data_IF_814615780655
#
_entry.id   IF_814615780655
#
_cell.length_a   1.000
_cell.length_b   1.000
_cell.length_c   1.000
_cell.angle_alpha   90.00
_cell.angle_beta   90.00
_cell.angle_gamma   90.00
#
_symmetry.space_group_name_H-M   'P 1'
#
loop_
_entity.id
_entity.type
_entity.pdbx_description
1 polymer ?
#
# COMPACT_ATOMS: atom_id res chain seq x y z
N UNK A 1 15.42 4.73 14.21
CA UNK A 1 14.93 5.24 12.94
C UNK A 1 13.27 4.62 12.97
N UNK A 2 11.72 4.72 12.94
CA UNK A 2 10.87 3.68 12.73
C UNK A 2 10.30 4.26 11.52
N UNK A 3 10.10 3.91 10.51
CA UNK A 3 9.04 3.94 9.18
C UNK A 3 8.27 2.71 9.14
N UNK A 4 6.95 3.50 8.29
CA UNK A 4 5.43 2.12 8.19
C UNK A 4 5.74 2.47 6.29
N UNK A 5 6.01 1.25 5.51
CA UNK A 5 6.31 0.90 4.40
C UNK A 5 4.73 -0.56 4.43
N UNK A 6 4.15 0.24 2.55
CA UNK A 6 3.12 -0.73 2.04
C UNK A 6 3.78 -1.29 1.36
N UNK A 7 4.66 -2.95 1.34
CA UNK A 7 5.48 -4.04 0.77
C UNK A 7 4.40 -4.97 -0.35
N UNK A 8 5.05 -5.50 -1.43
CA UNK A 8 4.78 -6.71 -1.87
C UNK A 8 5.34 -7.73 -1.33
N UNK A 9 5.10 -8.76 -1.63
CA UNK A 9 5.74 -10.52 -1.02
C UNK A 9 6.91 -10.43 -2.12
N UNK A 10 7.76 -11.11 -1.56
CA UNK A 10 9.15 -10.93 -2.13
C UNK A 10 9.17 -11.82 -3.42
N UNK A 11 8.56 -13.07 -3.54
CA UNK A 11 8.31 -13.69 -4.58
C UNK A 11 8.06 -12.86 -5.99
N UNK A 12 7.41 -12.03 -5.95
CA UNK A 12 6.44 -11.44 -6.77
C UNK A 12 6.96 -10.27 -6.82
N UNK A 13 8.20 -9.69 -6.36
CA UNK A 13 8.82 -8.00 -6.29
C UNK A 13 9.61 -8.03 -7.71
N UNK A 14 10.25 -9.11 -8.31
CA UNK A 14 11.03 -8.63 -9.68
C UNK A 14 9.40 -8.63 -10.67
N UNK A 15 8.65 -9.05 -10.59
CA UNK A 15 7.56 -9.14 -11.77
C UNK A 15 6.66 -7.84 -11.66
N UNK A 16 6.33 -7.32 -10.10
CA UNK A 16 5.86 -6.17 -9.67
C UNK A 16 6.59 -4.96 -10.36
N UNK A 17 8.32 -4.57 -9.88
CA UNK A 17 8.82 -3.38 -10.39
C UNK A 17 8.99 -3.51 -12.47
N UNK A 18 8.91 -4.60 -13.18
CA UNK A 18 8.62 -4.88 -14.63
C UNK A 18 7.36 -4.81 -15.01
N UNK A 19 6.37 -4.13 -14.22
CA UNK A 19 5.00 -4.15 -14.56
C UNK A 19 4.28 -2.95 -14.15
N UNK A 20 3.21 -2.51 -14.37
CA UNK A 20 2.50 -0.85 -14.10
C UNK A 20 0.71 -1.57 -13.98
N UNK A 21 0.36 -1.59 -12.77
CA UNK A 21 -0.61 -2.36 -12.50
C UNK A 21 -1.75 -0.63 -12.26
N UNK A 22 -2.82 -0.96 -12.10
CA UNK A 22 -3.83 -0.14 -12.17
C UNK A 22 -3.64 1.07 -11.15
N UNK A 23 -2.84 0.21 -9.71
CA UNK A 23 -2.10 1.76 -8.94
C UNK A 23 -1.52 2.57 -9.50
N UNK A 24 -0.20 2.03 -9.96
CA UNK A 24 0.77 2.85 -10.49
C UNK A 24 0.44 3.79 -11.75
N UNK A 25 -0.69 3.42 -12.32
CA UNK A 25 -0.86 4.03 -13.37
C UNK A 25 -2.01 5.35 -13.18
N UNK A 26 -2.87 5.11 -12.65
CA UNK A 26 -4.19 5.69 -12.47
C UNK A 26 -4.36 6.35 -10.63
N UNK A 27 -3.39 5.88 -9.81
CA UNK A 27 -4.23 6.54 -8.18
C UNK A 27 -2.83 7.21 -7.99
N UNK A 28 -1.64 6.06 -7.62
CA UNK A 28 -0.42 6.67 -7.43
C UNK A 28 0.51 6.17 -8.57
N UNK A 29 0.46 7.57 -9.41
CA UNK A 29 1.54 7.35 -10.52
C UNK A 29 3.22 7.86 -9.88
N UNK A 30 4.21 6.61 -10.28
CA UNK A 30 5.22 6.83 -10.26
C UNK A 30 5.50 5.68 -8.64
N UNK A 31 4.18 5.23 -7.94
CA UNK A 31 4.65 4.44 -6.76
C UNK A 31 4.66 3.55 -6.47
N UNK A 32 5.76 3.42 -5.90
CA UNK A 32 6.61 1.75 -5.58
C UNK A 32 6.42 0.99 -4.24
N UNK A 33 5.87 -0.47 -4.40
CA UNK A 33 5.86 -1.05 -3.12
C UNK A 33 7.31 -2.23 -3.59
N UNK A 34 8.17 -1.55 -1.98
CA UNK A 34 9.34 -2.88 -1.93
C UNK A 34 9.17 -3.75 -1.29
N UNK A 35 9.63 -5.12 -1.51
CA UNK A 35 9.98 -6.32 -0.61
C UNK A 35 11.10 -5.50 0.40
N UNK A 36 10.60 -7.16 1.17
CA UNK A 36 11.48 -6.70 2.78
C UNK A 36 12.61 -6.97 2.37
N UNK A 37 13.04 -7.84 1.98
CA UNK A 37 14.62 -7.77 1.03
C UNK A 37 15.46 -6.42 0.51
N UNK A 38 14.38 -6.00 -0.12
CA UNK A 38 14.70 -4.89 -0.81
C UNK A 38 15.05 -3.86 -0.06
N UNK A 39 14.27 -3.57 1.21
CA UNK A 39 13.94 -2.34 1.95
C UNK A 39 15.70 -3.05 2.88
N UNK A 40 15.65 -4.30 3.24
CA UNK A 40 17.01 -5.08 3.66
C UNK A 40 18.55 -4.57 3.32
N UNK A 41 18.53 -4.38 1.57
CA UNK A 41 19.67 -4.30 0.07
C UNK A 41 19.78 -2.82 0.09
N UNK A 42 18.59 -1.70 0.53
CA UNK A 42 18.89 -0.27 0.02
C UNK A 42 19.17 0.10 1.76
N UNK A 43 19.46 -0.63 2.87
CA UNK A 43 20.10 0.22 4.28
C UNK A 43 21.72 0.15 3.45
N UNK A 44 22.50 0.80 3.78
CA UNK A 44 24.10 1.64 4.36
C UNK A 44 24.36 0.07 5.65
N UNK A 45 25.34 0.03 5.31
CA UNK A 45 25.77 -1.47 6.11
C UNK A 45 26.09 -0.84 7.48
N UNK A 46 25.88 0.77 8.18
CA UNK A 46 25.77 1.24 9.71
C UNK A 46 24.33 0.99 9.76
N UNK A 47 23.28 0.80 9.18
CA UNK A 47 21.96 0.46 9.88
C UNK A 47 21.43 -0.49 9.28
N UNK A 48 20.82 -1.27 10.65
CA UNK A 48 20.27 -2.26 9.98
C UNK A 48 19.03 -2.53 11.05
N UNK A 49 18.07 -3.32 10.12
CA UNK A 49 16.44 -3.93 10.97
C UNK A 49 16.80 -4.63 11.94
N UNK A 50 15.76 -3.91 13.42
CA UNK A 50 16.01 -5.01 14.51
C UNK A 50 14.47 -5.30 14.54
N UNK A 51 13.72 -4.65 14.36
CA UNK A 51 12.49 -5.25 14.32
C UNK A 51 11.43 -4.87 12.65
N UNK A 52 10.56 -5.89 12.86
CA UNK A 52 9.76 -5.91 11.85
C UNK A 52 8.17 -6.27 12.55
N UNK A 53 7.40 -5.44 12.19
CA UNK A 53 5.94 -5.59 12.56
C UNK A 53 5.07 -5.36 11.45
N UNK A 54 4.22 -6.67 11.29
CA UNK A 54 3.13 -6.97 10.16
C UNK A 54 1.70 -6.64 10.63
N UNK A 55 1.44 -5.04 10.07
CA UNK A 55 -0.03 -4.91 10.35
C UNK A 55 -0.97 -4.83 9.39
N UNK A 56 -0.57 -5.82 8.08
CA UNK A 56 -1.28 -5.26 7.14
C UNK A 56 -2.69 -5.78 6.98
N UNK A 57 -3.27 -7.22 7.81
CA UNK A 57 -4.29 -7.85 7.70
C UNK A 57 -5.02 -6.82 8.48
N UNK A 58 -4.43 -5.97 9.50
CA UNK A 58 -5.57 -4.92 10.26
C UNK A 58 -6.00 -3.97 9.15
N UNK A 59 -5.31 -4.00 8.14
CA UNK A 59 -5.75 -2.49 6.80
C UNK A 59 -7.29 -2.80 5.92
N UNK A 60 -6.92 -4.21 5.83
CA UNK A 60 -7.98 -4.37 5.07
C UNK A 60 -9.75 -3.88 5.55
N UNK A 61 -9.87 -4.57 6.67
CA UNK A 61 -11.17 -4.29 7.81
C UNK A 61 -11.20 -2.16 7.59
N UNK A 62 -9.70 -1.55 7.74
CA UNK A 62 -9.53 -0.32 7.48
C UNK A 62 -10.28 0.66 5.80
N UNK A 63 -9.60 -0.63 4.69
CA UNK A 63 -10.19 -0.23 3.40
C UNK A 63 -11.48 -0.45 3.13
N UNK A 64 -12.50 -1.14 4.22
CA UNK A 64 -13.68 -1.69 3.85
C UNK A 64 -14.34 -0.68 4.44
N UNK A 65 -14.22 0.07 5.59
CA UNK A 65 -14.80 0.97 6.26
C UNK A 65 -14.52 2.70 5.30
N UNK A 66 -13.18 2.49 4.47
CA UNK A 66 -13.26 3.66 3.73
C UNK A 66 -14.19 3.61 2.62
N UNK A 67 -14.35 2.46 2.27
CA UNK A 67 -14.93 2.17 1.02
C UNK A 67 -16.70 2.70 1.25
N UNK A 68 -16.99 2.00 2.37
CA UNK A 68 -18.42 2.17 2.71
C UNK A 68 -18.64 3.76 2.99
N UNK A 69 -17.81 4.15 3.97
CA UNK A 69 -17.64 5.92 3.82
C UNK A 69 -17.93 6.72 2.42
N UNK A 70 -17.07 6.18 1.69
CA UNK A 70 -16.67 6.96 0.06
C UNK A 70 -17.97 6.50 -0.24
N UNK A 71 -18.86 5.52 -0.53
CA UNK A 71 -20.19 5.22 -0.71
C UNK A 71 -21.02 6.03 -0.50
N UNK A 72 -21.44 6.09 0.71
CA UNK A 72 -22.50 7.25 1.62
C UNK A 72 -22.52 8.56 1.54
N UNK A 73 -20.70 8.90 0.86
CA UNK A 73 -20.56 10.47 0.61
C UNK A 73 -20.17 10.41 -0.84
N UNK A 74 -20.74 10.07 -2.04
CA UNK A 74 -20.51 9.61 -2.71
C UNK A 74 -21.21 11.19 -3.84
N UNK A 75 -22.54 11.26 -3.37
CA UNK A 75 -23.39 12.89 -3.83
C UNK A 75 -22.49 14.04 -3.41
N UNK A 76 -21.60 13.96 -2.36
CA UNK A 76 -21.31 15.04 -2.13
C UNK A 76 -19.90 15.42 -2.59
N UNK A 77 -19.01 14.12 -2.88
CA UNK A 77 -17.96 13.71 -3.49
C UNK A 77 -18.41 14.47 -5.29
N UNK A 78 -19.54 14.12 -5.66
CA UNK A 78 -19.91 14.73 -7.29
C UNK A 78 -20.05 16.27 -6.78
N UNK A 79 -20.96 16.65 -5.52
CA UNK A 79 -21.17 18.51 -5.69
C UNK A 79 -19.80 19.08 -5.68
N UNK A 80 -18.88 18.15 -5.14
CA UNK A 80 -17.78 18.84 -5.20
C UNK A 80 -16.57 19.64 -6.07
N UNK A 81 -17.54 18.59 -7.36
CA UNK A 81 -16.92 18.91 -9.15
C UNK A 81 -16.12 17.51 -9.16
N UNK A 82 -15.76 16.56 -8.93
CA UNK A 82 -15.25 15.65 -8.72
C UNK A 82 -16.19 14.75 -9.94
N UNK A 83 -14.96 14.52 -11.35
CA UNK A 83 -15.96 13.49 -11.90
C UNK A 83 -16.67 12.19 -11.50
N UNK A 84 -17.96 11.87 -12.06
CA UNK A 84 -18.27 10.19 -11.87
C UNK A 84 -17.11 9.31 -12.21
N UNK A 85 -16.47 9.58 -13.21
CA UNK A 85 -14.84 8.98 -13.52
C UNK A 85 -13.89 8.85 -12.10
N UNK A 86 -13.42 9.82 -11.78
CA UNK A 86 -12.82 9.61 -10.51
C UNK A 86 -13.50 9.06 -9.31
N UNK A 87 -14.72 9.29 -8.58
CA UNK A 87 -15.58 8.14 -7.99
C UNK A 87 -15.19 7.28 -8.25
N UNK A 88 -15.59 6.57 -9.61
CA UNK A 88 -15.18 5.04 -10.02
C UNK A 88 -13.86 3.99 -9.70
N UNK A 89 -12.99 5.08 -9.73
CA UNK A 89 -11.65 4.95 -9.78
C UNK A 89 -11.57 4.80 -8.26
N UNK A 90 -11.86 5.13 -7.20
CA UNK A 90 -11.05 5.55 -6.17
C UNK A 90 -12.70 4.39 -5.28
N UNK A 91 -13.64 3.93 -5.59
CA UNK A 91 -14.07 2.62 -5.77
C UNK A 91 -13.64 1.49 -5.72
N UNK A 92 -13.11 1.20 -7.17
CA UNK A 92 -12.65 -0.06 -6.98
C UNK A 92 -11.11 0.09 -6.62
N UNK A 93 -10.58 1.19 -6.47
CA UNK A 93 -9.01 0.93 -5.30
C UNK A 93 -9.27 0.80 -4.47
N UNK A 94 -10.25 1.10 -3.17
CA UNK A 94 -10.54 0.60 -1.85
C UNK A 94 -10.88 -0.92 -1.70
N UNK A 95 -11.79 -1.29 -3.00
CA UNK A 95 -12.11 -2.88 -3.00
C UNK A 95 -11.14 -3.48 -3.52
N UNK A 96 -9.93 -3.29 -4.30
CA UNK A 96 -8.61 -3.99 -4.75
C UNK A 96 -7.62 -4.08 -3.54
N UNK A 97 -7.52 -3.15 -2.80
CA UNK A 97 -6.70 -3.00 -1.73
C UNK A 97 -7.16 -3.57 -0.83
N UNK A 98 -8.37 -3.59 -0.37
CA UNK A 98 -9.21 -4.52 0.92
C UNK A 98 -8.88 -6.09 0.22
N UNK A 99 -8.70 -6.14 -0.39
CA UNK A 99 -8.74 -7.72 -0.88
C UNK A 99 -7.45 -8.12 -1.05
N UNK A 100 -6.40 -7.33 -1.73
CA UNK A 100 -4.74 -7.26 -1.81
C UNK A 100 -4.31 -7.60 -0.62
N UNK A 101 -4.84 -6.87 0.74
CA UNK A 101 -4.72 -6.86 2.17
C UNK A 101 -5.11 -8.24 2.60
N UNK A 102 -6.05 -8.52 2.43
CA UNK A 102 -6.94 -9.91 3.34
C UNK A 102 -6.54 -10.98 2.54
N UNK A 103 -5.94 -11.14 1.30
CA UNK A 103 -5.50 -12.31 1.06
C UNK A 103 -3.50 -11.79 0.39
N UNK A 104 -3.11 -11.18 1.97
CA UNK A 104 -1.36 -11.00 1.57
C UNK A 104 -0.93 -10.94 0.02
N UNK A 105 -1.46 -10.36 -0.73
CA UNK A 105 -0.82 -10.08 -1.87
C UNK A 105 0.26 -8.77 -1.75
N UNK A 106 -0.44 -8.12 -0.26
CA UNK A 106 0.30 -6.58 -0.22
C UNK A 106 0.18 -6.67 1.59
N UNK A 107 1.65 -6.21 1.58
CA UNK A 107 1.44 -6.03 3.51
C UNK A 107 1.92 -4.45 3.45
N UNK A 108 1.55 -4.21 4.57
CA UNK A 108 1.87 -2.49 5.54
C UNK A 108 2.95 -3.29 6.75
N UNK A 109 3.92 -2.37 6.65
CA UNK A 109 5.20 -3.36 7.97
C UNK A 109 5.65 -1.92 8.48
N UNK A 110 5.62 -1.92 9.63
CA UNK A 110 6.36 -1.21 10.81
C UNK A 110 7.35 -1.67 11.20
N UNK A 111 8.74 -0.69 10.68
CA UNK A 111 10.24 -1.09 10.59
C UNK A 111 10.96 -0.56 11.78
N UNK A 112 11.31 -1.26 12.74
CA UNK A 112 12.95 -0.34 13.31
C UNK A 112 14.12 -0.79 12.69
N UNK A 113 14.95 0.94 12.56
CA UNK A 113 16.29 0.76 11.70
C UNK A 113 17.05 1.58 13.20
N UNK A 114 17.94 0.60 13.06
CA UNK A 114 18.63 1.06 14.28
C UNK A 114 20.50 0.89 13.56
N UNK A 115 21.40 1.69 14.43
CA UNK A 115 22.53 1.43 14.44
C UNK A 115 23.08 0.13 14.29
N UNK A 116 24.02 -0.30 13.48
CA UNK A 116 24.34 -1.76 13.31
C UNK A 116 25.43 -1.43 14.39
N UNK A 117 25.37 -3.20 15.48
CA UNK A 117 26.76 -2.90 16.70
C UNK A 117 28.23 -3.31 15.83
#
# INVERSE_FOLDING_TARGET
MRITAITCPELNYERYCRSSDFIKKYIFPGGHLPSERAIREALPPELSITKIIHIGQHYAPTLDLWYCAWMENGEKILKLGYSRKFHRKWQFYFALCSTLFRYSHIDTIQILIEKSL
#
